data_IF_134891827090
#
_entry.id   IF_134891827090
#
_cell.length_a   1.000
_cell.length_b   1.000
_cell.length_c   1.000
_cell.angle_alpha   90.00
_cell.angle_beta   90.00
_cell.angle_gamma   90.00
#
_symmetry.space_group_name_H-M   'P 1'
#
loop_
_entity.id
_entity.type
_entity.pdbx_description
1 polymer ?
#
# COMPACT_ATOMS: atom_id res chain seq x y z
N UNK A 1 -6.56 3.73 3.00
CA UNK A 1 -7.08 3.40 2.11
C UNK A 1 -8.47 3.25 2.32
N UNK A 2 -9.16 4.00 0.79
CA UNK A 2 -10.49 3.77 0.30
C UNK A 2 -10.51 4.03 -0.80
N UNK A 3 -12.14 3.11 -0.91
CA UNK A 3 -11.83 3.32 -2.71
C UNK A 3 -13.12 4.03 -3.01
N UNK A 4 -12.64 4.88 -4.24
CA UNK A 4 -13.36 6.18 -4.75
C UNK A 4 -14.98 5.50 -4.96
N UNK A 5 -15.57 6.37 -5.49
CA UNK A 5 -17.57 5.92 -5.53
C UNK A 5 -17.27 5.22 -6.75
N UNK A 6 -16.51 5.70 -7.98
CA UNK A 6 -16.44 5.22 -9.51
C UNK A 6 -15.66 3.54 -9.13
N UNK A 7 -15.60 3.24 -7.86
CA UNK A 7 -14.92 1.76 -8.03
C UNK A 7 -13.27 2.07 -8.12
N UNK A 8 -12.88 0.49 -8.51
CA UNK A 8 -11.49 0.26 -8.84
C UNK A 8 -11.05 0.07 -10.41
N UNK A 9 -10.38 0.60 -11.73
CA UNK A 9 -9.89 0.14 -12.50
C UNK A 9 -8.98 -1.14 -12.65
N UNK A 10 -9.58 -1.72 -13.40
CA UNK A 10 -8.57 -3.10 -12.99
C UNK A 10 -8.31 -3.67 -14.74
N UNK A 11 -7.17 -3.57 -15.43
CA UNK A 11 -7.54 -3.86 -16.79
C UNK A 11 -8.58 -3.25 -17.68
N UNK A 12 -8.72 -1.91 -17.74
CA UNK A 12 -9.93 -1.15 -18.30
C UNK A 12 -11.05 -1.73 -17.80
N UNK A 13 -11.41 -2.67 -16.94
CA UNK A 13 -12.78 -2.66 -16.29
C UNK A 13 -12.97 -2.02 -14.93
N UNK A 14 -14.13 -1.67 -14.66
CA UNK A 14 -14.57 -1.26 -13.33
C UNK A 14 -15.03 -2.40 -12.58
N UNK A 15 -14.92 -2.44 -10.92
CA UNK A 15 -15.00 -3.29 -10.56
C UNK A 15 -15.58 -2.52 -9.14
N UNK A 16 -16.82 -2.82 -7.86
CA UNK A 16 -17.40 -2.42 -7.33
C UNK A 16 -16.92 -2.90 -5.87
N UNK A 17 -15.64 -3.89 -6.02
CA UNK A 17 -14.49 -3.61 -4.69
C UNK A 17 -13.22 -4.44 -5.80
N UNK A 18 -12.55 -4.02 -4.47
CA UNK A 18 -11.15 -4.28 -4.65
C UNK A 18 -10.13 -4.91 -3.46
N UNK A 19 -9.53 -5.77 -3.68
CA UNK A 19 -8.88 -6.30 -2.93
C UNK A 19 -6.97 -5.69 -2.63
N UNK A 20 -6.36 -5.77 -1.64
CA UNK A 20 -5.30 -5.41 -1.70
C UNK A 20 -4.18 -6.79 -1.51
N UNK A 21 -3.42 -6.88 -2.60
CA UNK A 21 -2.81 -7.80 -2.72
C UNK A 21 -1.33 -7.80 -2.11
N UNK A 22 -0.78 -6.69 -2.99
CA UNK A 22 0.75 -6.04 -2.21
C UNK A 22 1.11 -5.40 -2.33
N UNK A 23 2.10 -4.92 -1.43
CA UNK A 23 2.83 -4.03 -1.43
C UNK A 23 4.58 -3.57 -2.06
N UNK A 24 4.67 -2.49 -2.70
CA UNK A 24 6.19 -2.14 -2.38
C UNK A 24 6.45 -1.27 -1.93
N UNK A 25 7.38 -0.51 -0.51
CA UNK A 25 7.83 0.40 -0.52
C UNK A 25 8.83 0.48 -0.64
N UNK A 26 9.92 1.18 -1.57
CA UNK A 26 11.28 1.91 -1.24
C UNK A 26 11.60 3.16 -0.04
N UNK A 27 12.51 2.42 1.09
CA UNK A 27 13.17 3.34 2.34
C UNK A 27 14.40 3.80 1.72
N UNK A 28 14.22 5.11 2.15
CA UNK A 28 15.66 5.80 1.90
C UNK A 28 15.98 6.68 3.19
N UNK A 29 17.34 6.13 3.19
CA UNK A 29 18.16 7.51 4.45
C UNK A 29 19.71 7.61 3.71
N UNK A 30 19.82 8.83 4.37
CA UNK A 30 20.98 9.73 4.23
C UNK A 30 21.29 9.75 2.61
N UNK A 31 20.39 9.60 1.77
CA UNK A 31 20.52 9.52 0.06
C UNK A 31 20.71 8.31 -0.79
N UNK A 32 20.33 7.65 -0.35
CA UNK A 32 20.58 5.78 -0.46
C UNK A 32 19.06 5.17 -0.30
N UNK A 33 18.75 4.22 -1.37
CA UNK A 33 18.18 3.46 -1.18
C UNK A 33 18.43 2.35 -0.54
N UNK A 34 18.23 2.19 0.57
CA UNK A 34 18.20 1.20 1.14
C UNK A 34 17.73 -0.07 1.98
N UNK A 35 16.13 -0.01 2.18
CA UNK A 35 15.76 -0.99 1.98
C UNK A 35 13.83 -1.04 0.76
N UNK A 36 13.93 -2.45 0.56
CA UNK A 36 12.91 -2.36 -0.22
C UNK A 36 11.98 -3.55 -0.02
N UNK A 37 10.77 -3.07 0.39
CA UNK A 37 9.87 -3.58 0.88
C UNK A 37 8.59 -4.05 -0.34
N UNK A 38 8.73 -5.67 -0.31
CA UNK A 38 8.13 -6.33 -1.55
C UNK A 38 7.52 -7.50 -0.79
N UNK A 39 6.09 -7.40 -0.98
CA UNK A 39 5.48 -8.36 -0.12
C UNK A 39 3.85 -8.42 -0.37
N UNK A 40 3.70 -9.47 0.50
CA UNK A 40 1.95 -9.62 0.10
C UNK A 40 1.02 -8.52 1.30
N UNK A 41 0.37 -7.97 0.50
CA UNK A 41 -0.65 -7.07 1.50
C UNK A 41 0.06 -6.26 2.65
N UNK A 42 -0.94 -6.29 3.82
CA UNK A 42 0.00 -5.56 5.00
C UNK A 42 -0.16 -6.86 6.17
N UNK A 43 0.02 -7.78 6.31
CA UNK A 43 -0.55 -9.23 7.44
C UNK A 43 -2.23 -9.61 7.32
N UNK A 44 -2.88 -8.76 6.05
CA UNK A 44 -4.55 -8.97 6.41
C UNK A 44 -4.64 -8.51 4.81
N UNK A 45 -5.92 -8.70 4.13
CA UNK A 45 -5.88 -8.53 2.79
C UNK A 45 -7.01 -7.69 2.98
N UNK A 46 -6.99 -6.41 2.89
CA UNK A 46 -8.97 -6.02 2.98
C UNK A 46 -9.10 -5.38 1.86
N UNK A 47 -10.22 -5.84 1.85
CA UNK A 47 -11.45 -5.61 0.81
C UNK A 47 -11.88 -3.85 0.75
N UNK A 48 -12.13 -3.57 -0.28
CA UNK A 48 -12.36 -2.01 -0.47
C UNK A 48 -13.63 -2.49 -1.67
N UNK A 49 -14.43 -1.41 -0.68
CA UNK A 49 -15.75 -1.20 -1.52
C UNK A 49 -16.16 0.46 -1.22
N UNK A 50 -16.59 0.72 -2.61
CA UNK A 50 -17.46 2.40 -2.76
C UNK A 50 -18.43 2.52 -1.40
N UNK A 51 -18.22 4.19 -0.72
CA UNK A 51 -18.89 4.06 0.23
C UNK A 51 -18.93 3.68 1.75
N UNK A 52 -18.21 2.45 1.87
CA UNK A 52 -17.17 1.83 3.31
C UNK A 52 -16.23 2.85 3.74
N UNK A 53 -16.52 2.63 4.96
CA UNK A 53 -15.16 3.22 5.99
C UNK A 53 -13.97 2.92 5.71
N UNK A 54 -12.63 3.61 5.34
CA UNK A 54 -11.33 3.62 5.59
C UNK A 54 -10.80 2.53 5.79
N UNK A 55 -9.95 1.90 5.02
CA UNK A 55 -9.33 1.27 6.05
C UNK A 55 -7.71 1.72 6.58
N UNK A 56 -7.36 1.50 7.36
CA UNK A 56 -6.33 2.39 8.36
C UNK A 56 -5.32 1.60 8.40
N UNK A 57 -4.16 1.49 9.01
CA UNK A 57 -2.98 0.41 9.26
C UNK A 57 -1.98 1.18 9.54
N UNK A 58 -0.94 0.80 10.70
CA UNK A 58 -0.02 1.30 11.01
C UNK A 58 0.93 -0.19 11.26
N UNK A 59 2.35 0.55 10.71
CA UNK A 59 3.56 -0.33 10.99
C UNK A 59 4.91 0.58 10.89
N UNK A 60 6.02 -0.11 11.24
CA UNK A 60 7.18 1.01 11.70
C UNK A 60 8.15 0.30 10.78
N UNK A 61 9.62 0.94 10.07
CA UNK A 61 10.54 0.98 9.81
C UNK A 61 11.81 1.04 10.96
N UNK A 62 12.71 0.05 11.18
CA UNK A 62 14.04 0.81 11.98
C UNK A 62 15.17 1.59 10.85
N UNK A 63 15.29 2.59 11.09
CA UNK A 63 16.27 3.13 10.28
C UNK A 63 17.80 3.37 11.33
N UNK A 64 18.77 3.19 10.49
CA UNK A 64 20.36 3.47 11.54
C UNK A 64 20.35 4.22 12.42
N UNK A 65 21.08 4.32 13.42
CA UNK A 65 21.20 5.38 14.55
C UNK A 65 21.99 6.62 13.78
N UNK A 66 22.57 6.37 12.91
CA UNK A 66 23.52 7.79 12.06
C UNK A 66 22.64 8.46 11.09
N UNK A 67 20.88 8.00 10.95
CA UNK A 67 20.50 8.77 10.07
C UNK A 67 19.28 9.79 10.97
N UNK A 68 19.53 10.78 10.53
CA UNK A 68 18.72 11.57 11.06
C UNK A 68 17.32 11.41 10.76
N UNK A 69 17.17 11.57 9.32
CA UNK A 69 15.84 11.83 8.44
C UNK A 69 15.94 10.44 7.32
N UNK A 70 14.54 10.26 7.10
CA UNK A 70 14.17 8.91 5.44
C UNK A 70 13.10 9.00 5.39
N UNK A 71 12.92 8.68 4.51
CA UNK A 71 11.82 8.67 3.42
C UNK A 71 11.06 7.22 3.09
N UNK A 72 9.95 7.15 2.79
CA UNK A 72 9.04 5.70 2.12
C UNK A 72 8.51 6.28 1.07
N UNK A 73 8.41 5.86 0.16
CA UNK A 73 7.45 6.03 -1.24
C UNK A 73 7.26 4.65 -1.42
N UNK A 74 6.39 4.70 -2.47
CA UNK A 74 6.04 2.96 -3.39
C UNK A 74 4.44 3.21 -3.70
N UNK A 75 4.27 1.78 -3.72
CA UNK A 75 2.68 1.66 -4.36
C UNK A 75 2.05 0.45 -3.40
N UNK A 76 0.82 0.09 -4.12
CA UNK A 76 0.10 -0.47 -3.45
C UNK A 76 -0.80 -1.70 -4.57
N UNK A 77 -0.48 -2.67 -4.84
CA UNK A 77 -1.41 -3.35 -5.78
C UNK A 77 -2.79 -4.05 -5.23
N UNK A 78 -3.63 -3.65 -6.20
CA UNK A 78 -5.40 -4.02 -6.01
C UNK A 78 -5.53 -4.97 -6.84
N UNK A 79 -6.35 -6.22 -6.29
CA UNK A 79 -6.76 -7.07 -7.32
C UNK A 79 -8.53 -7.00 -7.16
N UNK A 80 -9.18 -7.55 -8.23
CA UNK A 80 -10.43 -7.63 -8.13
C UNK A 80 -10.75 -8.31 -6.98
N UNK A 81 -11.91 -7.54 -6.19
CA UNK A 81 -12.50 -8.32 -5.01
C UNK A 81 -13.41 -9.56 -5.11
N UNK A 82 -13.96 -10.43 -4.31
CA UNK A 82 -14.32 -11.76 -4.49
C UNK A 82 -15.30 -11.39 -3.10
#
# INVERSE_FOLDING_TARGET
>A
MSLQPEGCIINGMTFDSCQLYWRHLLIQFNGDIRSNVDGEAIGKYPLLRPGEGEFVYESFTRLPASSISGSAEGYFKFVRGR
#
